data_IF_154421791249
#
_entry.id   IF_154421791249
#
_cell.length_a   1.000
_cell.length_b   1.000
_cell.length_c   1.000
_cell.angle_alpha   90.00
_cell.angle_beta   90.00
_cell.angle_gamma   90.00
#
_symmetry.space_group_name_H-M   'P 1'
#
loop_
_entity.id
_entity.type
_entity.pdbx_description
1 polymer ?
#
# COMPACT_ATOMS: atom_id res chain seq x y z
N UNK A 1 -15.68 7.13 -7.08
CA UNK A 1 -15.91 6.11 -7.99
C UNK A 1 -14.44 5.09 -7.83
N UNK A 2 -14.25 4.25 -7.40
CA UNK A 2 -13.19 3.14 -7.86
C UNK A 2 -13.18 2.44 -8.61
N UNK A 3 -12.01 1.78 -9.87
CA UNK A 3 -11.88 0.62 -10.39
C UNK A 3 -12.08 -0.17 -10.43
N UNK A 4 -12.26 -1.08 -9.95
CA UNK A 4 -11.96 -3.21 -9.80
C UNK A 4 -11.39 -3.73 -10.34
N UNK A 5 -10.81 -4.23 -10.07
CA UNK A 5 -10.44 -5.87 -11.02
C UNK A 5 -11.00 -6.76 -10.14
N UNK A 6 -11.39 -7.63 -10.87
CA UNK A 6 -11.92 -8.89 -10.68
C UNK A 6 -11.58 -10.02 -10.84
N UNK A 7 -10.87 -11.02 -10.46
CA UNK A 7 -10.77 -12.12 -10.93
C UNK A 7 -12.09 -13.03 -10.66
N UNK A 8 -13.11 -12.72 -11.18
CA UNK A 8 -14.40 -13.29 -11.49
C UNK A 8 -14.17 -14.06 -10.49
N UNK A 9 -15.55 -15.01 -11.01
CA UNK A 9 -15.76 -16.44 -10.56
C UNK A 9 -16.22 -16.13 -9.37
N UNK A 10 -16.17 -16.67 -8.42
CA UNK A 10 -17.26 -17.58 -7.21
C UNK A 10 -16.66 -17.06 -6.27
N UNK A 11 -15.49 -16.56 -6.04
CA UNK A 11 -14.74 -15.98 -4.89
C UNK A 11 -15.60 -14.30 -4.57
N UNK A 12 -15.43 -14.24 -3.50
CA UNK A 12 -15.97 -13.02 -3.12
C UNK A 12 -14.58 -12.17 -2.65
N UNK A 13 -14.38 -11.32 -2.57
CA UNK A 13 -13.61 -10.26 -2.78
C UNK A 13 -13.57 -10.15 -1.48
N UNK A 14 -12.51 -10.19 -0.02
CA UNK A 14 -13.15 -9.86 1.10
C UNK A 14 -11.89 -8.78 1.24
N UNK A 15 -12.04 -7.29 1.97
CA UNK A 15 -11.58 -6.89 2.45
C UNK A 15 -10.93 -6.73 3.77
N UNK A 16 -9.65 -6.12 4.51
CA UNK A 16 -9.56 -5.89 5.31
C UNK A 16 -10.28 -4.52 5.80
N UNK A 17 -10.50 -4.78 7.70
CA UNK A 17 -11.63 -4.03 8.06
C UNK A 17 -10.31 -2.40 8.25
N UNK A 18 -9.36 -2.09 8.00
CA UNK A 18 -8.52 -1.19 8.11
C UNK A 18 -8.33 -0.37 6.72
N UNK A 19 -8.97 0.57 7.05
CA UNK A 19 -8.88 1.67 5.38
C UNK A 19 -7.95 2.48 5.91
N UNK A 20 -7.01 3.34 5.24
CA UNK A 20 -6.01 4.28 5.39
C UNK A 20 -5.13 4.97 3.86
N UNK A 21 -4.85 6.43 4.16
CA UNK A 21 -4.12 6.78 2.93
C UNK A 21 -5.19 7.82 2.67
N UNK A 22 -6.15 7.88 3.07
CA UNK A 22 -7.64 8.99 2.41
C UNK A 22 -6.89 10.30 1.38
N UNK A 23 -7.72 9.92 0.43
CA UNK A 23 -6.92 11.41 -1.01
C UNK A 23 -5.20 10.82 -0.48
N UNK A 24 -4.32 10.32 -0.03
CA UNK A 24 -3.26 9.82 -0.10
C UNK A 24 -2.79 8.99 -1.65
N UNK A 25 -3.29 8.47 -2.01
CA UNK A 25 -3.05 7.96 -3.18
C UNK A 25 -2.32 7.50 -4.16
N UNK A 26 -2.05 9.05 -4.64
CA UNK A 26 -0.32 9.43 -5.46
C UNK A 26 0.75 9.29 -4.48
N UNK A 27 0.86 9.48 -3.15
CA UNK A 27 2.09 9.65 -2.60
C UNK A 27 2.53 8.30 -2.21
N UNK A 28 1.43 7.52 -2.38
CA UNK A 28 1.49 6.20 -1.55
C UNK A 28 2.03 5.37 -2.83
N UNK A 29 1.54 5.57 -3.65
CA UNK A 29 1.71 5.09 -5.05
C UNK A 29 3.08 5.69 -5.19
N UNK A 30 3.90 6.79 -5.32
CA UNK A 30 5.20 7.34 -5.26
C UNK A 30 6.10 6.53 -4.25
N UNK A 31 5.37 6.23 -2.73
CA UNK A 31 6.44 5.63 -2.50
C UNK A 31 6.71 4.18 -2.04
N UNK A 32 5.71 3.62 -2.91
CA UNK A 32 5.75 1.79 -2.97
C UNK A 32 6.64 1.88 -4.42
N UNK A 33 6.65 2.53 -5.13
CA UNK A 33 7.27 2.39 -6.51
C UNK A 33 8.54 2.85 -6.18
N UNK A 34 9.15 3.81 -5.34
CA UNK A 34 10.01 3.75 -4.98
C UNK A 34 10.94 2.91 -4.14
N UNK A 35 10.29 2.31 -3.31
CA UNK A 35 10.77 1.18 -2.04
C UNK A 35 10.36 -0.61 -2.53
N UNK A 36 9.61 -0.50 -3.01
CA UNK A 36 9.12 -2.23 -3.45
C UNK A 36 9.37 -2.32 -5.09
N UNK A 37 10.29 -2.24 -5.69
CA UNK A 37 11.36 -2.55 -6.52
C UNK A 37 10.24 -3.76 -7.23
N UNK A 38 10.24 -5.07 -6.77
CA UNK A 38 9.36 -6.03 -6.99
C UNK A 38 8.14 -5.92 -7.20
N UNK A 39 7.61 -4.76 -6.87
CA UNK A 39 5.80 -4.75 -6.81
C UNK A 39 5.17 -4.23 -8.38
N UNK A 40 4.63 -5.26 -8.41
CA UNK A 40 3.38 -5.28 -9.89
C UNK A 40 2.19 -4.52 -10.27
N UNK A 41 1.90 -3.69 -11.01
CA UNK A 41 0.81 -2.78 -10.76
C UNK A 41 0.33 -3.34 -12.27
N UNK A 42 -1.51 -3.10 -11.96
CA UNK A 42 -1.98 -4.08 -13.17
C UNK A 42 -2.38 -2.50 -13.86
N UNK A 43 -3.15 -1.69 -13.49
CA UNK A 43 -3.53 -1.03 -14.21
C UNK A 43 -2.73 0.75 -14.42
N UNK A 44 -2.87 1.44 -15.54
CA UNK A 44 -2.39 2.64 -15.61
C UNK A 44 -2.26 3.89 -14.60
N UNK A 45 -3.01 3.85 -14.02
CA UNK A 45 -3.92 4.84 -13.10
C UNK A 45 -3.37 4.25 -11.77
N UNK A 46 -2.72 3.09 -11.91
CA UNK A 46 -1.84 2.54 -10.46
C UNK A 46 -3.37 2.03 -8.97
N UNK A 47 -4.51 1.68 -9.55
CA UNK A 47 -5.87 1.29 -9.16
C UNK A 47 -5.79 0.15 -8.19
N UNK A 48 -4.55 -0.78 -8.20
CA UNK A 48 -4.10 -1.60 -7.91
C UNK A 48 -2.82 -2.19 -8.19
N UNK A 49 -2.11 -2.76 -7.18
CA UNK A 49 -1.04 -3.59 -7.04
C UNK A 49 -1.30 -4.90 -6.22
N UNK A 50 0.10 -5.54 -6.75
CA UNK A 50 0.03 -6.58 -5.62
C UNK A 50 2.48 -6.36 -5.66
N UNK A 51 2.17 -7.04 -3.77
CA UNK A 51 3.80 -7.38 -3.80
C UNK A 51 3.68 -8.16 -2.89
N UNK A 52 5.30 -8.72 -2.20
CA UNK A 52 5.38 -9.95 -1.70
C UNK A 52 5.02 -9.44 -0.04
N UNK A 53 4.35 -9.49 0.70
CA UNK A 53 4.32 -9.35 2.38
C UNK A 53 5.28 -8.91 2.64
N UNK A 54 6.47 -9.28 2.79
CA UNK A 54 7.85 -9.26 3.34
C UNK A 54 8.81 -7.71 2.44
N UNK A 55 7.82 -7.61 1.13
CA UNK A 55 8.42 -6.56 0.76
C UNK A 55 7.96 -5.45 1.04
N UNK A 56 6.48 -5.38 1.56
CA UNK A 56 5.88 -4.33 1.85
C UNK A 56 5.89 -3.77 3.72
N UNK A 57 6.35 -4.78 4.27
CA UNK A 57 7.19 -5.00 5.23
C UNK A 57 8.16 -3.95 5.45
N UNK A 58 9.40 -4.43 4.58
CA UNK A 58 10.37 -4.29 4.39
C UNK A 58 9.82 -2.31 4.01
N UNK A 59 8.84 -2.28 3.25
CA UNK A 59 8.87 -0.83 2.68
C UNK A 59 8.44 -0.01 4.40
N UNK A 60 7.78 -0.40 5.12
CA UNK A 60 7.65 0.32 6.14
C UNK A 60 8.73 0.09 7.10
N UNK A 61 9.48 -0.40 7.30
CA UNK A 61 11.18 -0.12 7.84
C UNK A 61 12.06 0.62 7.29
N UNK A 62 11.66 0.78 5.98
CA UNK A 62 12.43 1.42 4.60
C UNK A 62 12.15 3.34 5.70
N UNK A 63 10.78 3.42 5.67
CA UNK A 63 10.20 4.52 5.77
C UNK A 63 10.46 4.97 7.44
N UNK A 64 10.09 4.05 8.51
CA UNK A 64 10.72 4.14 9.83
C UNK A 64 12.17 4.78 9.97
N UNK A 65 13.14 4.24 9.29
CA UNK A 65 14.28 4.26 8.96
C UNK A 65 14.96 5.73 8.27
N UNK A 66 13.61 5.90 7.16
CA UNK A 66 14.28 7.41 6.74
C UNK A 66 14.20 9.10 7.78
N UNK A 67 15.31 10.00 7.03
CA UNK A 67 15.21 10.97 7.48
C UNK A 67 13.43 11.79 7.58
N UNK A 68 13.23 12.78 8.30
CA UNK A 68 12.30 13.38 8.16
C UNK A 68 11.76 14.37 7.09
N UNK A 69 13.27 14.47 6.56
CA UNK A 69 13.17 15.50 5.06
C UNK A 69 13.03 14.73 3.94
N UNK A 70 13.46 13.08 4.43
CA UNK A 70 13.43 12.41 3.03
C UNK A 70 11.95 11.93 2.74
N UNK A 71 11.32 11.79 4.17
CA UNK A 71 9.69 11.18 4.58
C UNK A 71 9.23 13.01 3.44
N UNK A 72 9.53 13.88 3.86
CA UNK A 72 8.76 15.01 3.59
C UNK A 72 8.39 14.93 1.77
N UNK A 73 9.62 14.95 0.65
CA UNK A 73 9.42 14.88 -0.43
C UNK A 73 8.48 13.57 -0.41
N UNK A 74 7.89 12.94 -0.34
CA UNK A 74 6.39 12.19 -0.81
C UNK A 74 4.95 13.24 -0.18
N UNK A 75 5.74 14.61 0.09
CA UNK A 75 4.27 15.44 0.42
C UNK A 75 2.66 14.70 0.86
N UNK A 76 2.84 14.05 1.64
CA UNK A 76 1.70 13.30 2.16
C UNK A 76 1.03 14.76 2.88
N UNK A 77 -0.11 14.90 3.34
CA UNK A 77 -0.55 15.92 4.67
C UNK A 77 -0.20 15.41 5.63
N UNK A 78 -0.54 16.67 6.42
CA UNK A 78 -0.04 17.04 7.52
C UNK A 78 -0.20 15.42 8.57
N UNK A 79 -1.45 15.27 8.35
CA UNK A 79 -2.28 14.36 9.46
C UNK A 79 -1.42 12.68 9.26
N UNK A 80 -1.39 12.61 7.35
CA UNK A 80 -0.52 11.74 7.29
C UNK A 80 1.02 11.39 7.93
N UNK A 81 1.22 11.08 9.18
CA UNK A 81 2.54 11.91 9.57
C UNK A 81 3.68 10.07 9.10
N UNK A 82 4.74 10.32 9.41
CA UNK A 82 5.47 9.02 8.86
C UNK A 82 5.08 7.87 10.22
N UNK A 83 4.73 8.06 11.47
CA UNK A 83 4.37 7.08 11.93
C UNK A 83 2.97 6.45 11.60
N UNK A 84 2.40 7.72 11.34
CA UNK A 84 1.03 6.65 10.77
C UNK A 84 1.09 6.06 9.74
N UNK A 85 1.75 6.51 8.61
CA UNK A 85 2.23 5.69 7.49
C UNK A 85 2.65 4.64 7.43
N UNK A 86 3.79 4.27 8.50
CA UNK A 86 4.69 2.67 9.21
C UNK A 86 3.93 2.32 9.45
N UNK A 87 2.43 2.66 10.18
CA UNK A 87 1.56 1.89 10.98
C UNK A 87 0.75 1.30 9.74
N UNK A 88 0.22 2.08 8.83
CA UNK A 88 -0.69 1.72 8.03
C UNK A 88 -0.13 0.71 7.02
N UNK A 89 1.24 0.60 6.76
CA UNK A 89 1.61 -0.10 5.67
C UNK A 89 2.00 -1.51 6.65
N UNK A 90 1.81 -1.64 7.75
CA UNK A 90 2.18 -2.92 8.66
C UNK A 90 0.81 -3.52 8.67
N UNK A 91 -0.60 -2.73 9.02
CA UNK A 91 -1.50 -3.02 9.15
C UNK A 91 -2.59 -3.65 7.89
N UNK A 92 -1.77 -3.17 6.85
CA UNK A 92 -2.12 -3.74 5.39
C UNK A 92 -1.90 -5.08 5.36
N UNK A 93 -0.04 -5.30 5.71
CA UNK A 93 0.09 -6.21 5.69
C UNK A 93 -0.63 -7.24 6.26
N UNK A 94 -0.21 -6.78 7.53
CA UNK A 94 -1.36 -8.20 8.34
C UNK A 94 -2.97 -8.47 8.22
N UNK A 95 -3.43 -7.49 7.93
CA UNK A 95 -4.82 -7.88 7.06
C UNK A 95 -5.11 -8.59 6.22
N UNK A 96 -3.58 -9.26 5.00
CA UNK A 96 -3.85 -9.57 3.75
C UNK A 96 -4.20 -10.91 4.21
N UNK A 97 -4.40 -11.74 3.67
CA UNK A 97 -4.77 -13.42 3.30
C UNK A 97 -3.40 -13.79 3.91
N UNK A 98 -3.64 -14.38 5.58
CA UNK A 98 -2.65 -15.23 5.80
C UNK A 98 -2.06 -16.40 4.60
N UNK A 99 -2.85 -16.87 3.92
CA UNK A 99 -2.45 -18.17 3.30
C UNK A 99 -1.89 -17.85 1.88
N UNK A 100 -1.50 -16.43 1.56
CA UNK A 100 -1.10 -15.92 0.54
C UNK A 100 0.18 -15.04 1.20
N UNK A 101 1.38 -15.18 0.22
CA UNK A 101 2.39 -14.59 0.80
C UNK A 101 2.22 -13.28 0.11
N UNK A 102 1.70 -13.10 -1.04
CA UNK A 102 1.21 -11.98 -2.01
C UNK A 102 -0.07 -11.21 -1.36
N UNK A 103 0.40 -9.52 -1.38
CA UNK A 103 -0.58 -8.80 -0.59
C UNK A 103 -1.36 -8.07 -2.19
N UNK A 104 -2.39 -7.87 -1.91
CA UNK A 104 -3.54 -7.08 -2.65
C UNK A 104 -3.99 -5.94 -2.52
N UNK A 105 -3.42 -4.74 -3.52
CA UNK A 105 -3.86 -3.85 -2.27
C UNK A 105 -4.85 -2.97 -3.60
N UNK A 106 -5.98 -2.72 -3.25
CA UNK A 106 -6.59 -1.68 -4.28
C UNK A 106 -7.17 -0.49 -3.45
N UNK A 107 -7.14 0.37 -4.67
CA UNK A 107 -7.62 1.67 -4.27
C UNK A 107 -8.54 2.07 -4.81
N UNK A 108 -9.79 2.52 -3.94
CA UNK A 108 -11.31 2.79 -4.69
C UNK A 108 -12.02 3.88 -3.53
#
# INVERSE_FOLDING_TARGET
>A
MGYRIRAAKTYKVEYGDYDCFNHQSEQVEQLLRDNAPESFWCNSDGSYMELERDELLSVADKVENMSDEEFAEYHFEEWCTKEYTVKSLRMLAEQSDPDNSVVHLFWF
#
